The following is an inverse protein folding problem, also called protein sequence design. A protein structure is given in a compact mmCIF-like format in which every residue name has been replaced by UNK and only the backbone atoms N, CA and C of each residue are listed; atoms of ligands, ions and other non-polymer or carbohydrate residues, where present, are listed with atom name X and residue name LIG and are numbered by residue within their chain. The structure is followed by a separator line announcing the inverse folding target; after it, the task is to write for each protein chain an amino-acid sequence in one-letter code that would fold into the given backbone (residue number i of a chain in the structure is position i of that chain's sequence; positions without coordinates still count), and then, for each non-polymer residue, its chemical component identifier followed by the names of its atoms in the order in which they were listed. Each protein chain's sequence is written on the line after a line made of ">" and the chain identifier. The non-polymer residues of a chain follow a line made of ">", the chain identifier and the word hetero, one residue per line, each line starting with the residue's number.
data_IF_813694210857
#
_entry.id   IF_813694210857
#
_cell.length_a   1.000
_cell.length_b   1.000
_cell.length_c   1.000
_cell.angle_alpha   90.00
_cell.angle_beta   90.00
_cell.angle_gamma   90.00
#
_symmetry.space_group_name_H-M   'P 1'
#
loop_
_entity.id
_entity.type
_entity.pdbx_description
1 polymer ?
#
# COMPACT_ATOMS: atom_id res chain seq x y z
N UNK A 1 3.23 -11.38 -4.27
CA UNK A 1 3.28 -10.41 -3.60
C UNK A 1 4.18 -8.87 -4.17
N UNK A 2 3.05 -7.76 -4.04
CA UNK A 2 2.89 -6.81 -4.27
C UNK A 2 3.79 -5.46 -3.59
N UNK A 3 4.54 -5.06 -3.11
CA UNK A 3 5.28 -4.21 -2.59
C UNK A 3 6.48 -3.77 -3.36
N UNK A 4 6.98 -2.27 -2.53
CA UNK A 4 8.35 -1.64 -3.14
C UNK A 4 9.42 -3.29 -3.03
N UNK A 5 10.51 -1.86 -4.62
CA UNK A 5 11.32 -2.60 -4.87
C UNK A 5 12.24 -2.25 -4.05
N UNK A 6 13.29 -3.62 -3.21
CA UNK A 6 14.13 -3.33 -2.44
C UNK A 6 15.33 -2.82 -3.17
N UNK A 7 15.69 -3.04 -4.09
CA UNK A 7 16.72 -2.11 -4.95
C UNK A 7 16.73 -0.40 -4.68
N UNK A 8 14.79 -0.03 -4.41
CA UNK A 8 15.04 1.36 -4.15
C UNK A 8 14.65 2.21 -2.86
N UNK A 9 14.95 0.95 -2.05
CA UNK A 9 14.85 1.40 -0.39
C UNK A 9 16.06 1.80 -0.31
N UNK A 10 15.86 2.99 0.58
CA UNK A 10 17.32 3.70 0.86
C UNK A 10 16.75 4.56 2.16
N UNK A 11 18.02 4.99 2.98
CA UNK A 11 17.71 6.33 3.69
C UNK A 11 16.99 7.56 3.59
N UNK A 12 17.29 7.56 1.61
CA UNK A 12 16.51 9.67 1.34
C UNK A 12 15.13 8.85 1.17
N UNK A 13 15.07 7.56 0.40
CA UNK A 13 13.91 6.67 -0.54
C UNK A 13 13.12 5.90 0.81
N UNK A 14 12.63 5.65 1.99
CA UNK A 14 12.13 4.35 2.53
C UNK A 14 10.89 4.71 1.60
N UNK A 15 10.78 3.12 2.15
CA UNK A 15 9.02 2.82 1.93
C UNK A 15 8.42 3.17 2.23
N UNK A 16 7.57 3.76 0.96
CA UNK A 16 6.27 4.53 1.91
C UNK A 16 4.87 3.15 1.54
N UNK A 17 4.82 2.17 0.71
CA UNK A 17 3.76 1.16 1.08
C UNK A 17 4.07 -0.42 1.62
N UNK A 18 3.25 -1.04 2.42
CA UNK A 18 3.85 -2.00 2.88
C UNK A 18 3.45 -2.94 1.95
N UNK A 19 4.18 -4.50 1.50
CA UNK A 19 3.84 -5.59 0.68
C UNK A 19 2.78 -6.02 1.11
N UNK A 20 1.88 -6.26 0.22
CA UNK A 20 0.55 -6.81 -0.10
C UNK A 20 0.12 -7.97 -1.00
N UNK A 21 -0.89 -8.63 -0.75
CA UNK A 21 -0.64 -9.58 -2.20
C UNK A 21 -2.21 -8.94 -2.70
N UNK A 22 -2.69 -9.40 -3.82
CA UNK A 22 -3.47 -8.81 -4.81
C UNK A 22 -4.83 -9.59 -4.61
N UNK A 23 -4.62 -10.30 -3.39
CA UNK A 23 -6.20 -10.93 -2.55
C UNK A 23 -6.19 -10.30 -2.18
N UNK A 24 -5.71 -9.37 -1.27
CA UNK A 24 -5.99 -8.36 -0.02
C UNK A 24 -6.43 -6.98 -0.39
N UNK A 25 -5.64 -6.87 -1.80
CA UNK A 25 -5.69 -5.43 -2.37
C UNK A 25 -7.72 -5.70 -3.00
N UNK A 26 -7.84 -6.86 -3.67
CA UNK A 26 -9.28 -6.93 -3.99
C UNK A 26 -10.29 -7.06 -2.94
N UNK A 27 -10.18 -7.77 -1.75
CA UNK A 27 -10.91 -7.77 -0.53
C UNK A 27 -11.01 -6.64 0.14
N UNK A 28 -9.88 -5.89 0.44
CA UNK A 28 -10.09 -3.96 0.75
C UNK A 28 -11.00 -3.22 0.12
N UNK A 29 -10.58 -3.59 -1.09
CA UNK A 29 -11.05 -2.55 -2.27
C UNK A 29 -12.72 -2.58 -2.44
N UNK A 30 -13.53 -4.29 -2.13
CA UNK A 30 -14.68 -4.55 -2.50
C UNK A 30 -15.26 -3.76 -0.74
N UNK A 31 -14.59 -3.94 0.60
CA UNK A 31 -15.04 -3.78 1.43
C UNK A 31 -15.37 -2.38 2.06
N UNK A 32 -14.98 -1.43 0.88
CA UNK A 32 -15.37 0.28 1.27
C UNK A 32 -15.57 0.30 -0.06
N UNK A 33 -16.49 1.61 0.50
CA UNK A 33 -17.35 3.21 -0.34
C UNK A 33 -16.57 3.39 -1.14
N UNK A 34 -16.60 3.82 -2.70
CA UNK A 34 -16.05 4.96 -3.30
C UNK A 34 -15.99 6.36 -2.78
N UNK A 35 -16.46 6.65 -1.15
CA UNK A 35 -16.22 8.00 -0.48
C UNK A 35 -14.91 8.72 -0.15
N UNK A 36 -13.85 7.32 0.46
CA UNK A 36 -13.01 7.86 1.45
C UNK A 36 -11.44 6.88 0.92
N UNK A 37 -10.75 7.82 0.44
CA UNK A 37 -9.10 7.68 0.66
C UNK A 37 -9.01 6.74 -0.96
N UNK A 38 -7.37 7.27 -1.48
CA UNK A 38 -6.72 6.49 -2.96
C UNK A 38 -6.83 5.28 -2.42
N UNK A 39 -6.59 4.55 -3.51
CA UNK A 39 -7.23 2.60 -3.05
C UNK A 39 -5.63 2.39 -2.55
N UNK A 40 -4.20 2.99 -2.64
CA UNK A 40 -3.30 2.55 -2.19
C UNK A 40 -2.84 3.06 -0.98
N UNK A 41 -3.40 4.36 -0.22
CA UNK A 41 -3.44 4.46 1.14
C UNK A 41 -3.46 3.85 2.32
N UNK A 42 -4.25 2.64 2.23
CA UNK A 42 -4.59 1.82 2.89
C UNK A 42 -3.47 0.61 3.24
N UNK A 43 -2.21 1.04 2.10
CA UNK A 43 -1.12 -0.04 2.00
C UNK A 43 0.26 1.04 2.65
N UNK A 44 0.13 2.08 2.78
CA UNK A 44 0.97 3.03 3.41
C UNK A 44 1.70 2.45 4.55
N UNK A 45 2.85 2.37 4.41
CA UNK A 45 3.19 2.10 5.89
C UNK A 45 3.91 2.79 6.76
N UNK A 46 3.35 4.50 6.50
CA UNK A 46 3.12 5.63 7.51
C UNK A 46 2.08 5.74 7.79
N UNK A 47 1.24 5.40 8.55
CA UNK A 47 0.47 6.40 9.39
C UNK A 47 0.86 7.82 9.89
N UNK A 48 0.50 8.89 8.82
CA UNK A 48 0.87 10.02 9.43
C UNK A 48 -0.23 10.21 10.72
#
# INVERSE_FOLDING_TARGET
>A
MIGPAEELIDDQHPAVYQSFTYAEYYEEFWNRGLATECCLDMFKSLKA
#
